data_IF_928020535929
#
_entry.id   IF_928020535929
#
_cell.length_a   1.000
_cell.length_b   1.000
_cell.length_c   1.000
_cell.angle_alpha   90.00
_cell.angle_beta   90.00
_cell.angle_gamma   90.00
#
_symmetry.space_group_name_H-M   'P 1'
#
loop_
_entity.id
_entity.type
_entity.pdbx_description
1 polymer ?
#
# COMPACT_ATOMS: atom_id res chain seq x y z
N UNK A 1 -0.81 36.83 -15.40
CA UNK A 1 -0.23 35.59 -15.77
C UNK A 1 0.85 35.00 -14.63
N UNK A 2 1.03 33.63 -14.09
CA UNK A 2 1.91 32.81 -13.56
C UNK A 2 3.56 32.88 -14.02
N UNK A 3 4.44 33.50 -13.51
CA UNK A 3 5.79 33.16 -13.48
C UNK A 3 5.79 31.47 -13.53
N UNK A 4 6.93 31.23 -14.80
CA UNK A 4 7.49 29.90 -15.06
C UNK A 4 8.61 30.21 -13.64
N UNK A 5 9.01 30.50 -12.89
CA UNK A 5 9.65 30.68 -11.26
C UNK A 5 8.89 30.32 -10.60
N UNK A 6 7.05 30.59 -10.22
CA UNK A 6 6.43 30.16 -9.05
C UNK A 6 5.67 28.68 -9.60
N UNK A 7 5.81 27.97 -10.97
CA UNK A 7 5.79 26.84 -11.25
C UNK A 7 6.61 26.02 -10.42
N UNK A 8 7.98 26.25 -10.54
CA UNK A 8 8.94 25.50 -10.50
C UNK A 8 8.91 25.22 -9.00
N UNK A 9 8.82 26.23 -8.38
CA UNK A 9 8.50 26.26 -7.05
C UNK A 9 7.73 25.48 -6.62
N UNK A 10 6.61 25.55 -7.07
CA UNK A 10 5.04 24.68 -6.97
C UNK A 10 5.73 23.31 -7.05
N UNK A 11 6.23 22.99 -8.10
CA UNK A 11 6.61 21.59 -8.56
C UNK A 11 7.87 21.01 -8.03
N UNK A 12 8.67 21.51 -7.18
CA UNK A 12 9.89 20.96 -6.17
C UNK A 12 9.01 21.25 -5.14
N UNK A 13 8.38 21.63 -4.48
CA UNK A 13 7.72 21.62 -3.34
C UNK A 13 6.79 20.28 -3.08
N UNK A 14 6.00 19.98 -3.91
CA UNK A 14 5.43 18.69 -4.20
C UNK A 14 6.05 17.44 -4.00
N UNK A 15 6.88 17.42 -4.85
CA UNK A 15 8.01 16.78 -5.01
C UNK A 15 8.71 16.01 -3.82
N UNK A 16 9.01 17.44 -2.94
CA UNK A 16 9.83 17.06 -1.75
C UNK A 16 8.73 16.43 -0.43
N UNK A 17 7.35 16.85 -0.56
CA UNK A 17 6.21 16.01 0.32
C UNK A 17 6.25 14.21 0.12
N UNK A 18 6.30 14.37 -1.46
CA UNK A 18 6.24 12.77 -2.11
C UNK A 18 7.24 12.27 -1.65
N UNK A 19 8.28 12.63 -1.93
CA UNK A 19 9.96 12.09 -1.16
C UNK A 19 9.42 11.47 -0.25
N UNK A 20 9.20 12.43 0.85
CA UNK A 20 9.25 12.72 2.36
C UNK A 20 7.70 11.77 3.02
N UNK A 21 7.05 11.66 2.39
CA UNK A 21 6.08 10.57 2.58
C UNK A 21 6.23 9.04 1.76
N UNK A 22 6.82 8.71 1.05
CA UNK A 22 7.40 7.63 0.38
C UNK A 22 8.43 7.46 1.32
N UNK A 23 9.38 8.05 1.77
CA UNK A 23 10.25 7.53 2.48
C UNK A 23 9.85 7.09 3.94
N UNK A 24 8.81 8.27 4.67
CA UNK A 24 7.85 7.31 5.89
C UNK A 24 7.57 5.86 5.57
N UNK A 25 6.70 5.96 4.25
CA UNK A 25 6.02 4.39 4.12
C UNK A 25 7.30 3.58 4.15
N UNK A 26 8.16 3.67 3.82
CA UNK A 26 9.45 2.51 3.50
C UNK A 26 10.23 2.38 4.73
N UNK A 27 10.43 3.55 5.49
CA UNK A 27 10.90 3.50 7.49
C UNK A 27 9.54 2.64 7.90
N UNK A 28 8.39 3.20 7.93
CA UNK A 28 7.42 2.33 8.40
C UNK A 28 7.47 1.07 8.17
N UNK A 29 7.77 0.33 6.72
CA UNK A 29 7.55 -1.01 6.82
C UNK A 29 8.42 -1.75 7.24
N UNK A 30 9.63 -1.33 6.64
CA UNK A 30 10.84 -2.14 7.14
C UNK A 30 11.87 -1.94 8.84
N UNK A 31 11.39 -0.56 8.76
CA UNK A 31 11.74 -0.55 10.69
C UNK A 31 10.64 -0.33 11.71
N UNK A 32 9.79 -0.21 11.77
CA UNK A 32 8.83 -0.13 12.68
C UNK A 32 7.94 -1.40 12.88
N UNK A 33 7.91 -2.38 11.74
CA UNK A 33 7.28 -3.65 11.45
C UNK A 33 7.99 -4.42 11.05
N UNK A 34 9.41 -4.28 10.97
CA UNK A 34 10.17 -5.36 10.23
C UNK A 34 9.62 -6.51 9.07
N UNK A 35 8.45 -5.92 8.07
CA UNK A 35 8.24 -6.29 7.24
C UNK A 35 8.91 -6.33 6.07
N UNK A 36 9.11 -7.50 4.88
CA UNK A 36 9.67 -6.60 3.45
C UNK A 36 8.89 -5.97 2.21
N UNK A 37 9.21 -5.48 1.46
CA UNK A 37 8.42 -4.33 0.73
C UNK A 37 7.77 -5.73 0.02
N UNK A 38 6.14 -5.29 -0.10
CA UNK A 38 5.93 -5.75 -1.18
C UNK A 38 5.66 -5.37 -2.50
N UNK A 39 5.06 -5.65 -3.44
CA UNK A 39 4.84 -5.46 -4.99
C UNK A 39 4.47 -4.08 -5.03
N UNK A 40 3.37 -3.41 -3.68
CA UNK A 40 2.80 -2.46 -4.04
C UNK A 40 3.68 -1.24 -3.70
N UNK A 41 4.53 -1.66 -3.12
CA UNK A 41 5.79 -0.59 -2.41
C UNK A 41 6.91 -0.07 -3.63
N UNK A 42 7.40 -1.36 -4.56
CA UNK A 42 8.05 -1.38 -6.06
C UNK A 42 6.98 -0.04 -7.17
N UNK A 43 5.72 -0.45 -6.96
CA UNK A 43 4.83 0.36 -7.91
C UNK A 43 5.02 1.72 -7.39
N UNK A 44 5.14 1.79 -6.01
CA UNK A 44 5.00 3.37 -5.50
C UNK A 44 6.31 4.13 -5.92
N UNK A 45 7.34 3.10 -5.95
CA UNK A 45 8.84 3.93 -5.46
C UNK A 45 9.16 4.38 -7.66
N UNK A 46 8.47 3.21 -8.04
CA UNK A 46 8.41 3.26 -9.99
C UNK A 46 7.42 4.77 -10.31
N UNK A 47 6.32 5.17 -9.62
CA UNK A 47 5.68 6.16 -9.26
C UNK A 47 6.40 7.42 -9.08
N UNK A 48 7.20 7.91 -8.35
CA UNK A 48 7.92 8.56 -7.72
C UNK A 48 9.31 8.42 -8.63
N UNK A 49 9.42 7.88 -9.43
CA UNK A 49 10.63 8.06 -10.11
C UNK A 49 10.31 8.42 -11.36
N UNK A 50 8.61 8.45 -11.92
CA UNK A 50 8.17 9.01 -13.18
C UNK A 50 8.01 10.40 -12.92
N UNK A 51 7.57 10.58 -11.43
CA UNK A 51 7.56 12.31 -10.89
C UNK A 51 8.43 12.74 -10.99
N UNK A 52 10.01 12.27 -10.74
CA UNK A 52 11.31 12.68 -10.92
C UNK A 52 11.63 12.68 -12.00
N UNK A 53 11.53 12.11 -13.07
CA UNK A 53 11.61 12.19 -15.11
C UNK A 53 10.45 13.31 -15.42
N UNK A 54 9.50 13.68 -14.68
CA UNK A 54 8.49 14.59 -15.55
C UNK A 54 9.04 15.92 -14.89
N UNK A 55 9.88 16.23 -13.83
CA UNK A 55 9.78 17.62 -12.84
C UNK A 55 11.47 17.90 -13.49
N UNK A 56 12.41 16.84 -13.94
CA UNK A 56 13.40 17.39 -14.56
C UNK A 56 13.09 17.42 -16.03
N UNK A 57 12.46 17.07 -16.65
CA UNK A 57 12.09 17.35 -18.09
C UNK A 57 11.27 18.90 -18.14
N UNK A 58 10.17 19.23 -17.02
CA UNK A 58 10.09 20.51 -16.93
C UNK A 58 10.98 21.48 -16.36
N UNK A 59 11.83 20.79 -15.66
CA UNK A 59 13.00 22.02 -15.15
C UNK A 59 14.38 22.22 -16.70
N UNK A 60 14.39 20.94 -17.09
CA UNK A 60 14.78 21.62 -18.71
C UNK A 60 14.26 22.54 -19.17
N UNK A 61 12.80 22.25 -19.48
CA UNK A 61 12.29 23.32 -20.17
C UNK A 61 12.19 24.70 -19.75
N UNK A 62 12.14 24.61 -18.60
CA UNK A 62 12.01 26.27 -17.80
C UNK A 62 14.00 26.66 -17.98
N UNK A 63 14.73 25.93 -18.13
CA UNK A 63 15.98 26.40 -18.43
C UNK A 63 16.21 26.88 -19.81
N UNK A 64 15.21 26.51 -20.66
CA UNK A 64 15.72 26.54 -22.23
C UNK A 64 14.64 27.99 -22.35
N UNK A 65 13.88 28.41 -21.86
CA UNK A 65 12.96 29.59 -21.14
C UNK A 65 11.87 29.20 -22.27
N UNK A 66 11.54 28.01 -22.69
CA UNK A 66 10.61 26.95 -23.83
C UNK A 66 9.23 26.63 -22.95
N UNK A 67 8.97 27.07 -21.30
CA UNK A 67 8.10 27.29 -20.90
C UNK A 67 7.49 28.49 -20.72
N UNK A 68 8.20 29.38 -20.79
CA UNK A 68 7.41 30.99 -20.87
C UNK A 68 6.92 31.67 -22.48
N UNK A 69 7.95 30.75 -23.00
CA UNK A 69 7.63 31.26 -24.89
C UNK A 69 7.65 29.87 -25.27
N UNK A 70 6.61 29.47 -26.04
CA UNK A 70 5.63 28.70 -26.46
C UNK A 70 6.41 28.45 -28.12
N UNK A 71 6.57 29.39 -28.23
CA UNK A 71 6.91 29.46 -30.21
C UNK A 71 8.66 28.94 -30.29
N UNK A 72 9.52 28.84 -29.12
CA UNK A 72 10.76 28.39 -29.37
C UNK A 72 10.68 26.85 -29.49
N UNK A 73 10.84 26.46 -31.05
CA UNK A 73 10.48 25.05 -31.41
C UNK A 73 11.93 24.64 -31.89
N UNK A 74 12.84 23.70 -31.49
CA UNK A 74 13.74 23.15 -31.93
C UNK A 74 13.97 21.26 -31.68
N UNK A 75 14.26 20.24 -32.17
CA UNK A 75 14.00 19.14 -31.82
C UNK A 75 14.36 18.69 -30.45
N UNK A 76 15.18 19.42 -29.76
CA UNK A 76 15.37 18.91 -28.11
C UNK A 76 13.99 19.02 -27.38
N UNK A 77 13.67 20.27 -27.61
CA UNK A 77 12.19 20.71 -26.65
C UNK A 77 11.18 20.03 -27.34
N UNK A 78 10.81 19.39 -28.40
CA UNK A 78 10.16 18.31 -29.28
C UNK A 78 10.13 17.10 -28.09
N UNK A 79 11.82 16.66 -28.21
CA UNK A 79 11.76 15.44 -27.12
C UNK A 79 11.85 15.57 -25.50
N UNK A 80 12.16 17.05 -25.01
CA UNK A 80 12.00 16.79 -24.21
C UNK A 80 10.27 17.01 -23.30
N UNK A 81 9.41 17.57 -24.18
CA UNK A 81 7.88 17.58 -24.19
C UNK A 81 7.47 16.30 -24.54
N UNK A 82 8.12 15.30 -25.42
CA UNK A 82 7.28 14.12 -25.61
C UNK A 82 7.77 13.42 -24.16
N UNK A 83 9.03 13.68 -23.61
CA UNK A 83 9.25 13.11 -22.78
C UNK A 83 8.20 13.36 -21.77
N UNK A 84 8.25 14.47 -21.16
CA UNK A 84 7.23 14.85 -20.25
C UNK A 84 6.06 14.36 -20.26
N UNK A 85 5.37 14.29 -21.69
CA UNK A 85 3.89 13.64 -22.04
C UNK A 85 4.17 12.04 -21.27
N UNK A 86 5.28 10.89 -21.85
CA UNK A 86 5.39 10.14 -21.51
C UNK A 86 6.02 9.62 -20.10
N UNK A 87 6.50 10.07 -19.23
CA UNK A 87 6.55 10.46 -17.37
C UNK A 87 5.77 10.57 -17.02
N UNK A 88 4.46 11.71 -17.30
CA UNK A 88 2.96 11.89 -17.14
C UNK A 88 2.10 10.95 -17.40
N UNK A 89 1.51 10.39 -18.38
CA UNK A 89 0.70 9.88 -18.97
C UNK A 89 0.60 8.06 -18.36
N UNK A 90 2.44 7.77 -18.83
CA UNK A 90 2.89 6.01 -17.93
C UNK A 90 2.86 6.20 -16.33
N UNK A 91 3.52 7.50 -15.77
CA UNK A 91 3.73 7.62 -14.42
C UNK A 91 2.63 7.53 -13.54
N UNK A 92 1.56 8.10 -13.88
CA UNK A 92 0.22 8.16 -13.37
C UNK A 92 -0.66 6.55 -13.11
N UNK A 93 -0.24 5.80 -13.81
CA UNK A 93 -0.76 4.37 -13.80
C UNK A 93 -0.05 3.88 -12.53
N UNK A 94 1.32 4.01 -12.26
CA UNK A 94 2.04 3.19 -11.33
C UNK A 94 1.55 3.38 -9.63
N UNK A 95 1.42 5.05 -8.99
CA UNK A 95 0.36 4.51 -7.86
C UNK A 95 -0.98 4.01 -8.20
N UNK A 96 -0.86 3.90 -9.36
CA UNK A 96 -2.82 2.68 -9.43
C UNK A 96 -2.49 1.12 -9.02
N UNK A 97 -1.55 1.13 -9.49
CA UNK A 97 -0.87 -0.55 -9.49
C UNK A 97 -0.40 -0.57 -8.15
N UNK A 98 -0.08 0.54 -7.23
CA UNK A 98 0.42 0.22 -6.31
C UNK A 98 -0.99 0.49 -5.23
N UNK A 99 -1.87 0.86 -4.98
CA UNK A 99 -2.66 0.39 -4.26
C UNK A 99 -4.07 -0.60 -4.98
N UNK A 100 -3.58 -1.36 -5.87
CA UNK A 100 -4.24 -2.03 -6.68
C UNK A 100 -3.79 -3.83 -6.34
N UNK A 101 -2.91 -3.33 -5.55
CA UNK A 101 -1.59 -4.42 -5.01
C UNK A 101 -2.09 -4.21 -3.82
N UNK A 102 -1.97 -3.10 -3.15
CA UNK A 102 -1.81 -3.02 -1.81
C UNK A 102 -3.70 -3.89 -1.41
N UNK A 103 -4.56 -3.98 -2.17
CA UNK A 103 -6.16 -4.24 -2.26
C UNK A 103 -6.08 -6.12 -2.25
N UNK A 104 -5.00 -6.27 -3.19
CA UNK A 104 -4.78 -7.50 -3.53
C UNK A 104 -4.22 -8.40 -1.95
N UNK A 105 -3.38 -8.06 -1.41
CA UNK A 105 -2.79 -8.11 0.14
C UNK A 105 -4.20 -7.82 0.97
N UNK A 106 -5.08 -7.27 1.14
CA UNK A 106 -6.03 -6.72 1.92
C UNK A 106 -7.33 -7.97 1.72
N UNK A 107 -7.90 -8.10 0.62
CA UNK A 107 -8.81 -8.69 0.15
C UNK A 107 -8.58 -10.35 0.59
N UNK A 108 -9.35 -11.29 1.62
CA UNK A 108 -8.74 -12.72 1.94
C UNK A 108 -9.65 -13.31 0.22
N UNK A 109 -9.03 -14.48 0.64
CA UNK A 109 -9.17 -15.89 -0.24
C UNK A 109 -10.70 -15.86 0.05
N UNK A 110 -11.21 -15.92 0.98
CA UNK A 110 -12.77 -16.15 1.64
C UNK A 110 -14.05 -15.56 0.68
N UNK A 111 -13.36 -14.26 0.28
CA UNK A 111 -14.47 -13.70 -0.66
C UNK A 111 -14.46 -13.64 -2.19
N UNK A 112 -14.86 -14.56 -3.07
CA UNK A 112 -14.49 -14.79 -4.24
C UNK A 112 -15.02 -13.33 -5.07
N UNK A 113 -15.89 -13.10 -4.89
CA UNK A 113 -16.83 -11.92 -5.62
C UNK A 113 -16.15 -10.77 -5.93
N UNK A 114 -15.62 -10.18 -4.30
CA UNK A 114 -14.32 -8.98 -3.95
C UNK A 114 -12.92 -8.96 -4.89
N UNK A 115 -12.83 -10.61 -5.12
CA UNK A 115 -11.53 -10.76 -5.49
C UNK A 115 -11.79 -10.88 -6.76
N UNK A 116 -12.77 -11.64 -7.87
CA UNK A 116 -13.36 -11.71 -9.38
C UNK A 116 -13.33 -10.03 -9.44
N UNK A 117 -13.90 -8.91 -9.02
CA UNK A 117 -14.29 -7.87 -9.30
C UNK A 117 -12.77 -6.73 -9.21
N UNK A 118 -11.70 -7.35 -7.85
CA UNK A 118 -10.57 -6.76 -8.42
C UNK A 118 -9.32 -6.97 -9.32
N UNK A 119 -9.30 -7.98 -9.50
CA UNK A 119 -8.97 -8.88 -10.93
C UNK A 119 -9.51 -7.81 -12.19
N UNK A 120 -10.96 -7.54 -12.13
CA UNK A 120 -11.35 -7.04 -13.22
C UNK A 120 -11.22 -5.15 -13.33
N UNK A 121 -10.71 -4.90 -12.28
CA UNK A 121 -10.04 -3.45 -11.81
C UNK A 121 -8.49 -3.58 -12.23
N UNK A 122 -8.01 -4.22 -11.70
CA UNK A 122 -6.22 -5.02 -11.86
C UNK A 122 -6.09 -5.22 -13.82
N UNK A 123 -7.57 -5.77 -14.07
CA UNK A 123 -7.39 -5.78 -15.79
C UNK A 123 -7.72 -4.84 -16.40
N UNK A 124 -8.56 -3.75 -16.38
CA UNK A 124 -8.76 -2.49 -16.84
C UNK A 124 -7.92 -1.58 -16.68
N UNK A 125 -7.21 -1.14 -15.32
CA UNK A 125 -6.41 -0.50 -15.30
C UNK A 125 -5.23 -0.67 -16.02
N UNK A 126 -4.70 -2.10 -16.57
CA UNK A 126 -3.53 -2.64 -17.04
C UNK A 126 -3.87 -1.94 -18.41
N UNK A 127 -5.16 -2.32 -19.30
CA UNK A 127 -5.45 -2.16 -20.02
C UNK A 127 -5.31 -0.97 -20.96
N UNK A 128 -5.56 0.07 -19.79
CA UNK A 128 -5.88 1.33 -19.57
C UNK A 128 -4.19 1.68 -20.00
N UNK A 129 -3.32 1.64 -19.03
CA UNK A 129 -1.92 1.80 -18.97
C UNK A 129 -1.01 1.23 -20.06
N UNK A 130 -1.79 -0.17 -20.78
CA UNK A 130 -0.97 -0.01 -21.97
C UNK A 130 -1.28 0.58 -22.72
N UNK A 131 -2.70 0.72 -22.88
CA UNK A 131 -3.05 1.99 -24.34
C UNK A 131 -2.71 3.13 -24.61
N UNK A 132 -2.68 3.30 -23.07
CA UNK A 132 -1.95 4.86 -22.73
C UNK A 132 -0.57 4.83 -23.36
N UNK A 133 0.43 3.79 -23.04
CA UNK A 133 2.01 3.72 -23.52
C UNK A 133 1.86 3.73 -24.70
N UNK A 134 1.11 2.83 -25.91
CA UNK A 134 1.06 2.79 -27.32
C UNK A 134 0.79 4.14 -27.99
N UNK A 135 -0.42 4.48 -26.98
CA UNK A 135 -1.13 5.95 -28.01
C UNK A 135 -0.14 7.00 -28.03
N UNK A 136 0.52 7.32 -26.57
CA UNK A 136 2.06 7.98 -26.69
C UNK A 136 2.88 8.18 -27.61
N UNK A 137 3.38 6.68 -27.88
CA UNK A 137 4.25 6.44 -28.83
C UNK A 137 4.29 6.32 -30.51
N UNK A 138 3.16 5.84 -30.47
CA UNK A 138 2.45 5.58 -31.84
C UNK A 138 1.29 6.22 -32.43
N UNK A 139 1.20 7.73 -31.83
CA UNK A 139 0.04 8.61 -32.03
C UNK A 139 0.15 8.50 -33.41
N UNK A 140 1.08 9.37 -33.97
CA UNK A 140 1.40 9.64 -35.29
C UNK A 140 2.11 9.05 -36.16
N UNK A 141 2.07 7.53 -36.14
CA UNK A 141 2.18 6.51 -36.84
C UNK A 141 3.51 5.60 -36.11
N UNK A 142 3.63 4.67 -36.79
CA UNK A 142 4.62 3.30 -36.38
C UNK A 142 6.29 4.18 -36.14
N UNK A 143 6.56 4.97 -37.27
CA UNK A 143 7.61 5.35 -36.37
C UNK A 143 7.50 6.47 -35.13
N UNK A 144 8.16 6.53 -33.96
CA UNK A 144 8.03 7.41 -32.77
C UNK A 144 8.54 8.78 -33.26
N UNK A 145 10.07 8.72 -33.81
CA UNK A 145 10.70 9.22 -34.28
C UNK A 145 9.95 10.92 -34.91
N UNK A 146 8.71 10.67 -35.76
CA UNK A 146 8.02 12.07 -36.40
C UNK A 146 7.57 12.60 -35.02
N UNK A 147 7.55 12.07 -33.93
CA UNK A 147 7.08 13.18 -32.53
C UNK A 147 7.65 14.18 -32.39
N UNK A 148 9.09 14.40 -32.93
CA UNK A 148 10.40 15.11 -32.72
C UNK A 148 10.62 15.40 -34.16
N UNK A 149 10.31 15.14 -35.12
CA UNK A 149 10.57 15.43 -36.77
C UNK A 149 9.68 17.22 -37.08
N UNK A 150 10.63 17.31 -37.69
CA UNK A 150 10.60 18.94 -38.44
C UNK A 150 10.05 19.06 -40.02
N UNK A 151 8.63 18.72 -40.36
CA UNK A 151 7.60 18.59 -41.16
C UNK A 151 6.84 19.24 -41.24
N UNK A 152 6.02 19.52 -42.99
CA UNK A 152 4.81 20.00 -43.45
C UNK A 152 3.84 19.75 -42.47
N UNK A 153 3.56 18.43 -41.54
CA UNK A 153 2.51 17.89 -41.11
C UNK A 153 2.93 17.84 -39.80
N UNK A 154 3.01 18.86 -38.68
CA UNK A 154 2.91 18.75 -37.07
C UNK A 154 2.07 18.23 -36.38
N UNK A 155 2.81 16.58 -36.52
CA UNK A 155 1.59 15.51 -35.77
C UNK A 155 2.83 15.42 -34.50
N UNK A 156 2.31 16.10 -33.44
CA UNK A 156 2.75 15.59 -31.73
C UNK A 156 1.53 15.14 -30.76
N UNK A 157 2.32 13.87 -30.07
CA UNK A 157 1.07 13.61 -29.06
C UNK A 157 1.12 14.55 -27.93
N UNK A 158 2.12 15.32 -27.72
CA UNK A 158 2.24 16.15 -26.58
C UNK A 158 1.35 17.63 -26.95
N UNK A 159 1.02 17.77 -28.08
CA UNK A 159 -0.39 18.86 -28.24
C UNK A 159 -1.40 18.48 -29.13
N UNK A 160 -1.72 17.07 -28.82
CA UNK A 160 -3.26 16.41 -29.96
C UNK A 160 -3.90 16.49 -28.76
N UNK A 161 -5.18 17.37 -28.46
CA UNK A 161 -6.13 17.57 -27.70
C UNK A 161 -6.86 16.27 -28.07
N UNK A 162 -7.59 15.63 -29.11
CA UNK A 162 -7.79 14.22 -29.03
C UNK A 162 -7.50 13.24 -28.05
N UNK A 163 -6.10 13.09 -27.84
CA UNK A 163 -5.24 11.90 -27.85
C UNK A 163 -5.39 12.47 -26.01
N UNK A 164 -5.13 13.93 -25.77
CA UNK A 164 -5.17 14.39 -24.05
C UNK A 164 -6.40 14.25 -23.83
N UNK A 165 -7.60 14.19 -24.10
CA UNK A 165 -8.77 14.12 -23.95
C UNK A 165 -9.42 12.23 -23.64
N UNK A 166 -8.90 11.81 -24.59
CA UNK A 166 -8.89 10.12 -24.77
C UNK A 166 -8.22 9.45 -23.19
N UNK A 167 -6.66 9.70 -23.08
CA UNK A 167 -5.69 9.64 -21.75
C UNK A 167 -6.74 9.70 -20.85
N UNK A 168 -6.64 11.53 -20.56
CA UNK A 168 -7.38 11.91 -19.65
C UNK A 168 -8.80 10.76 -19.25
N UNK A 169 -9.53 10.58 -19.42
CA UNK A 169 -10.88 9.95 -19.57
C UNK A 169 -10.30 8.25 -19.29
N UNK A 170 -9.31 7.90 -19.75
CA UNK A 170 -9.22 6.38 -19.11
C UNK A 170 -8.29 7.03 -17.33
N UNK A 171 -7.29 7.69 -17.37
CA UNK A 171 -6.94 8.25 -15.84
C UNK A 171 -8.34 8.15 -14.91
N UNK A 172 -9.08 8.89 -15.89
CA UNK A 172 -9.75 9.34 -14.77
C UNK A 172 -11.18 8.27 -14.41
N UNK A 173 -11.25 7.70 -15.37
CA UNK A 173 -12.27 5.95 -15.30
C UNK A 173 -11.66 5.25 -13.84
N UNK A 174 -10.34 5.15 -14.60
CA UNK A 174 -9.77 4.16 -13.41
C UNK A 174 -9.57 4.84 -11.86
N UNK A 175 -9.28 6.07 -11.64
CA UNK A 175 -9.04 6.71 -10.50
C UNK A 175 -10.73 6.39 -10.19
N UNK A 176 -11.93 6.58 -10.75
CA UNK A 176 -13.08 6.24 -9.86
C UNK A 176 -13.27 5.06 -9.49
N UNK A 177 -13.14 4.28 -10.40
CA UNK A 177 -13.15 2.71 -9.58
C UNK A 177 -12.36 2.21 -8.60
N UNK A 178 -10.79 2.99 -8.40
CA UNK A 178 -10.46 2.73 -7.67
C UNK A 178 -10.85 3.36 -5.94
N UNK A 179 -11.25 4.91 -6.41
CA UNK A 179 -12.03 4.95 -5.31
C UNK A 179 -13.68 4.00 -4.51
N UNK A 180 -13.91 3.94 -5.47
CA UNK A 180 -15.74 2.96 -5.83
C UNK A 180 -15.19 1.46 -4.79
N UNK A 181 -14.08 0.77 -5.71
CA UNK A 181 -13.62 -0.41 -5.11
C UNK A 181 -13.50 -0.86 -3.83
N UNK A 182 -12.91 -0.34 -2.80
CA UNK A 182 -13.31 -0.57 -0.99
C UNK A 182 -14.60 -0.18 -0.51
N UNK A 183 -15.59 0.27 -1.02
CA UNK A 183 -17.31 0.91 -0.15
C UNK A 183 -17.47 -0.26 -0.17
N UNK A 184 -17.55 -1.35 -0.57
CA UNK A 184 -18.39 -2.48 -0.58
C UNK A 184 -18.23 -3.66 0.31
N UNK A 185 -16.48 -3.18 0.73
CA UNK A 185 -16.01 -4.34 1.16
C UNK A 185 -15.88 -3.82 2.83
N UNK A 186 -16.20 -1.97 2.88
CA UNK A 186 -16.37 -1.50 4.32
C UNK A 186 -17.36 -1.58 4.82
N UNK A 187 -18.68 -1.76 3.69
CA UNK A 187 -20.13 -2.15 3.82
C UNK A 187 -20.24 -3.44 4.66
N UNK A 188 -19.65 -4.64 4.41
CA UNK A 188 -19.51 -5.33 4.70
C UNK A 188 -19.39 -6.00 6.00
N UNK A 189 -18.18 -5.38 6.60
CA UNK A 189 -17.55 -5.20 7.70
C UNK A 189 -18.57 -4.70 8.49
N UNK A 190 -19.41 -5.16 9.62
CA UNK A 190 -20.47 -4.23 11.29
C UNK A 190 -19.18 -3.43 11.74
N UNK A 191 -19.55 -2.01 10.89
CA UNK A 191 -19.32 -1.11 11.31
C UNK A 191 -19.72 -0.63 12.55
N UNK A 192 -19.10 -1.67 14.06
CA UNK A 192 -19.20 -1.32 15.37
C UNK A 192 -18.23 0.10 15.84
N UNK A 193 -17.26 0.15 15.80
CA UNK A 193 -16.13 0.71 16.03
C UNK A 193 -15.78 2.23 15.27
N UNK A 194 -16.43 3.09 15.80
CA UNK A 194 -15.77 4.78 15.26
C UNK A 194 -14.18 5.21 14.33
N UNK A 195 -13.61 3.70 14.86
CA UNK A 195 -12.28 3.85 13.57
C UNK A 195 -12.51 3.28 12.62
N UNK A 196 -12.94 2.43 12.16
CA UNK A 196 -13.09 1.81 11.11
C UNK A 196 -14.05 3.26 10.34
N UNK A 197 -14.69 4.00 10.64
CA UNK A 197 -15.73 4.93 10.26
C UNK A 197 -14.87 6.05 9.84
N UNK A 198 -13.58 6.39 10.52
CA UNK A 198 -12.51 7.41 10.28
C UNK A 198 -11.91 7.09 9.42
N UNK A 199 -11.17 5.48 9.54
CA UNK A 199 -10.35 4.54 8.74
C UNK A 199 -11.06 5.05 6.75
N UNK A 200 -12.49 4.89 6.44
CA UNK A 200 -13.46 5.08 5.49
C UNK A 200 -13.20 6.70 5.08
N UNK A 201 -13.52 7.52 6.26
CA UNK A 201 -13.72 8.65 6.03
C UNK A 201 -12.29 9.23 5.27
N UNK A 202 -11.30 8.84 5.70
CA UNK A 202 -9.81 8.99 4.91
C UNK A 202 -9.71 8.59 3.44
N UNK A 203 -10.12 7.72 3.36
CA UNK A 203 -9.62 6.78 2.36
C UNK A 203 -10.44 7.29 1.39
N UNK A 204 -12.26 7.71 1.52
CA UNK A 204 -12.86 8.66 0.58
C UNK A 204 -12.56 10.20 0.53
N UNK A 205 -11.65 10.52 1.47
CA UNK A 205 -11.85 11.95 1.53
C UNK A 205 -10.29 12.33 0.37
N UNK A 206 -9.05 10.95 0.51
CA UNK A 206 -8.54 11.28 -0.37
C UNK A 206 -8.51 11.10 -1.52
N UNK A 207 -9.55 9.49 -1.75
CA UNK A 207 -9.82 9.79 -3.23
C UNK A 207 -10.71 10.95 -3.63
N UNK A 208 -11.53 11.62 -2.89
CA UNK A 208 -12.02 12.76 -3.90
C UNK A 208 -10.89 13.97 -4.25
N UNK A 209 -9.90 13.75 -3.34
CA UNK A 209 -8.94 15.18 -3.98
C UNK A 209 -7.78 14.49 -5.05
N UNK A 210 -7.69 13.08 -5.14
CA UNK A 210 -7.08 13.15 -6.57
C UNK A 210 -8.25 13.41 -7.82
N UNK A 211 -9.44 13.29 -7.41
CA UNK A 211 -10.54 13.36 -8.56
C UNK A 211 -10.98 14.94 -8.64
N UNK A 212 -11.23 15.35 -7.84
CA UNK A 212 -10.90 16.78 -7.88
C UNK A 212 -9.74 17.69 -8.63
N UNK A 213 -8.68 16.42 -8.42
CA UNK A 213 -7.47 17.36 -9.22
C UNK A 213 -7.40 16.77 -10.52
N UNK A 214 -7.66 15.63 -11.15
CA UNK A 214 -7.96 15.53 -12.42
C UNK A 214 -9.03 16.43 -13.12
N UNK A 215 -10.56 16.81 -12.19
CA UNK A 215 -11.18 17.41 -12.93
C UNK A 215 -10.46 18.88 -13.21
N UNK A 216 -9.96 19.41 -12.13
CA UNK A 216 -9.49 20.63 -13.04
C UNK A 216 -8.57 20.77 -13.54
N UNK A 217 -7.66 19.73 -13.77
CA UNK A 217 -6.95 19.32 -14.92
C UNK A 217 -7.68 19.78 -16.35
N UNK A 218 -8.41 18.61 -16.86
CA UNK A 218 -9.41 18.95 -17.96
C UNK A 218 -10.02 20.17 -17.90
N UNK A 219 -10.73 20.94 -16.95
CA UNK A 219 -11.18 22.22 -17.26
C UNK A 219 -10.39 23.46 -17.45
N UNK A 220 -8.71 22.91 -17.05
CA UNK A 220 -8.13 24.02 -17.40
C UNK A 220 -7.39 23.87 -18.58
N UNK A 221 -7.56 22.50 -19.44
CA UNK A 221 -6.99 21.83 -20.52
C UNK A 221 -7.77 22.39 -21.21
N UNK A 222 -9.27 22.54 -21.30
CA UNK A 222 -10.30 22.87 -22.21
C UNK A 222 -10.89 24.25 -22.20
N UNK A 223 -10.82 24.87 -21.37
CA UNK A 223 -11.16 26.21 -21.44
C UNK A 223 -10.04 27.16 -20.48
N UNK A 224 -8.92 27.09 -20.44
CA UNK A 224 -7.96 27.97 -20.04
C UNK A 224 -6.79 27.99 -21.00
N UNK A 225 -6.55 28.90 -21.72
CA UNK A 225 -5.51 29.11 -22.63
C UNK A 225 -4.47 29.71 -22.01
N UNK A 226 -3.76 28.84 -21.05
CA UNK A 226 -2.71 29.09 -20.35
C UNK A 226 -1.98 28.04 -19.98
N UNK A 227 -0.97 27.51 -21.26
CA UNK A 227 0.04 26.42 -21.11
C UNK A 227 0.52 26.28 -19.66
N UNK A 228 1.17 27.15 -19.49
CA UNK A 228 1.39 27.40 -18.21
C UNK A 228 0.92 26.20 -17.08
N UNK A 229 -0.21 26.41 -17.04
CA UNK A 229 -1.27 26.20 -15.68
C UNK A 229 -1.56 24.70 -16.04
N UNK A 230 -0.84 24.18 -17.57
CA UNK A 230 -1.42 22.38 -17.07
C UNK A 230 -0.23 21.74 -17.31
N UNK A 231 1.19 22.33 -16.33
CA UNK A 231 2.10 21.76 -16.15
C UNK A 231 1.73 21.76 -14.50
N UNK A 232 0.99 22.77 -13.63
CA UNK A 232 0.79 22.39 -12.52
C UNK A 232 -0.08 21.74 -12.43
N UNK A 233 -1.43 21.08 -12.82
CA UNK A 233 -2.12 20.63 -12.78
C UNK A 233 -1.19 18.99 -13.21
N UNK A 234 -0.76 18.95 -13.90
CA UNK A 234 0.08 17.43 -14.27
C UNK A 234 0.61 17.11 -12.86
N UNK A 235 1.93 18.05 -12.72
CA UNK A 235 2.94 17.49 -11.56
C UNK A 235 1.55 17.20 -10.06
N UNK A 236 0.74 17.96 -9.94
CA UNK A 236 -0.16 18.37 -8.83
C UNK A 236 -1.05 16.58 -8.97
N UNK A 237 -1.33 16.67 -9.97
CA UNK A 237 -1.96 15.51 -10.33
C UNK A 237 -1.24 13.85 -10.12
N UNK A 238 -0.34 13.98 -10.29
CA UNK A 238 0.66 12.62 -10.35
C UNK A 238 1.33 12.75 -9.25
N UNK A 239 2.18 13.87 -8.25
CA UNK A 239 2.48 13.88 -7.33
C UNK A 239 1.58 13.84 -6.03
N UNK A 240 0.18 13.70 -5.99
CA UNK A 240 -1.06 14.18 -5.08
C UNK A 240 -1.23 12.73 -5.27
N UNK A 241 -0.89 11.55 -5.93
CA UNK A 241 -1.41 10.76 -6.29
C UNK A 241 -0.68 9.45 -5.84
N UNK A 242 1.00 9.77 -5.83
CA UNK A 242 1.77 9.34 -5.41
C UNK A 242 1.62 9.57 -3.84
N UNK A 243 0.96 10.90 -2.99
CA UNK A 243 1.32 11.31 -1.77
C UNK A 243 -0.03 10.52 -1.29
N UNK A 244 -1.45 10.47 -1.37
CA UNK A 244 -2.41 9.69 -1.70
C UNK A 244 -1.84 8.61 -1.13
N UNK A 245 -1.46 7.77 -2.27
CA UNK A 245 -1.31 6.35 -1.77
C UNK A 245 -0.18 5.92 -0.91
N UNK A 246 0.87 6.28 -0.68
CA UNK A 246 2.05 6.57 0.50
C UNK A 246 1.33 6.57 1.75
N UNK A 247 0.59 7.51 2.04
CA UNK A 247 -0.31 7.60 3.03
C UNK A 247 -1.38 6.44 3.16
N UNK A 248 -1.48 5.75 2.24
CA UNK A 248 -2.87 5.42 2.66
C UNK A 248 -2.54 3.71 3.07
N UNK A 249 -1.45 3.35 3.03
CA UNK A 249 -0.71 2.08 3.95
C UNK A 249 -0.16 2.75 4.82
N UNK A 250 -0.02 4.25 5.40
CA UNK A 250 0.77 4.41 6.88
C UNK A 250 -0.44 4.75 8.23
N UNK A 251 -1.78 4.14 7.58
CA UNK A 251 -3.01 4.69 8.81
C UNK A 251 -2.99 3.81 10.00
N UNK A 252 -2.22 2.47 9.77
CA UNK A 252 -1.94 1.69 11.36
C UNK A 252 -1.14 2.15 12.36
N UNK A 253 -0.11 3.51 11.63
CA UNK A 253 0.75 3.92 12.53
C UNK A 253 0.19 5.11 13.11
N UNK A 254 -0.67 6.31 12.48
CA UNK A 254 -1.20 7.66 13.40
C UNK A 254 -1.82 6.85 14.88
N UNK A 255 -1.98 5.63 14.89
CA UNK A 255 -2.44 5.00 16.11
C UNK A 255 -1.37 4.86 17.32
N UNK A 256 -0.55 4.35 16.84
CA UNK A 256 0.96 4.09 17.67
C UNK A 256 1.67 5.23 18.23
N UNK A 257 1.40 6.66 17.45
CA UNK A 257 1.94 8.10 17.56
C UNK A 257 0.88 8.43 18.53
N UNK A 258 -0.52 8.91 18.05
CA UNK A 258 -1.36 8.92 18.98
C UNK A 258 -1.36 8.26 20.57
N UNK A 259 -1.30 7.36 19.97
CA UNK A 259 -1.68 6.71 21.65
C UNK A 259 -0.25 6.62 22.33
N UNK A 260 1.25 6.77 21.83
CA UNK A 260 2.41 7.01 22.36
C UNK A 260 2.37 8.87 23.19
N UNK A 261 1.62 10.04 22.39
CA UNK A 261 1.58 11.11 22.82
C UNK A 261 0.60 11.20 24.46
N UNK A 262 -0.64 10.20 23.85
CA UNK A 262 -1.53 10.18 25.35
C UNK A 262 -1.03 9.13 26.33
N UNK A 263 -0.01 8.82 26.06
CA UNK A 263 0.56 7.91 27.48
C UNK A 263 1.56 8.30 27.34
N UNK A 264 2.04 9.88 26.84
CA UNK A 264 3.71 10.59 27.09
C UNK A 264 2.77 11.50 28.51
N UNK A 265 1.66 12.26 27.46
CA UNK A 265 0.56 12.99 28.47
C UNK A 265 0.40 12.57 29.71
N UNK A 266 -0.37 11.35 30.05
CA UNK A 266 -0.58 10.60 30.97
C UNK A 266 0.57 10.55 32.05
N UNK A 267 1.67 9.98 31.77
CA UNK A 267 2.88 10.25 32.36
C UNK A 267 3.36 10.94 33.35
N UNK A 268 3.44 12.51 32.28
CA UNK A 268 3.60 13.52 32.38
C UNK A 268 3.09 14.19 34.17
N UNK A 269 1.71 13.87 33.92
CA UNK A 269 0.51 14.32 35.03
C UNK A 269 0.85 13.41 36.35
N UNK A 270 1.84 12.87 36.81
CA UNK A 270 2.18 12.34 38.00
C UNK A 270 3.82 12.29 38.41
N UNK A 271 4.27 13.54 38.61
CA UNK A 271 5.51 13.81 39.09
C UNK A 271 5.33 14.93 40.28
N UNK A 272 4.21 15.20 40.72
CA UNK A 272 4.20 16.02 41.85
C UNK A 272 3.31 15.55 42.80
N UNK A 273 4.18 14.67 44.09
CA UNK A 273 4.06 14.74 45.45
C UNK A 273 2.86 13.63 46.15
N UNK A 274 3.93 13.04 47.14
CA UNK A 274 3.60 12.03 48.28
C UNK A 274 3.18 10.95 48.02
N UNK A 275 3.89 9.87 48.91
CA UNK A 275 3.59 8.31 49.01
C UNK A 275 2.49 7.96 50.06
N UNK A 276 1.20 8.28 49.42
CA UNK A 276 0.37 7.49 50.63
C UNK A 276 0.49 6.27 51.06
N UNK A 277 1.11 5.83 52.20
CA UNK A 277 1.10 4.62 53.23
C UNK A 277 -0.55 4.02 53.08
N UNK A 278 -0.72 2.24 52.97
CA UNK A 278 -1.95 1.88 53.31
C UNK A 278 -2.13 1.64 54.78
N UNK A 279 -2.77 1.82 55.29
CA UNK A 279 -2.71 1.66 56.34
C UNK A 279 -4.60 0.64 56.84
N UNK A 280 -4.14 -0.51 57.05
CA UNK A 280 -4.76 -1.39 57.69
C UNK A 280 -5.63 -1.27 58.84
N UNK A 281 -6.96 -0.73 58.26
CA UNK A 281 -8.11 -1.00 59.25
C UNK A 281 -8.66 -2.24 59.33
N UNK A 282 -8.81 -3.57 60.42
CA UNK A 282 -9.17 -4.10 61.00
C UNK A 282 -10.91 -3.81 61.51
N UNK A 283 -11.81 -3.81 61.73
CA UNK A 283 -13.33 -4.40 62.31
C UNK A 283 -13.28 -3.37 63.60
N UNK A 284 -14.51 -2.66 63.97
CA UNK A 284 -15.64 -3.71 65.00
C UNK A 284 -17.05 -2.86 64.19
N UNK A 285 -18.18 -3.01 64.94
CA UNK A 285 -19.01 -4.31 65.11
C UNK A 285 -20.07 -3.55 65.96
N UNK A 286 -21.54 -4.13 65.47
CA UNK A 286 -22.62 -3.99 65.50
C UNK A 286 -24.08 -3.60 64.46
N UNK A 287 -24.91 -4.22 64.85
CA UNK A 287 -25.85 -5.03 65.12
C UNK A 287 -27.02 -5.63 64.58
N UNK A 288 -27.53 -6.86 64.52
CA UNK A 288 -28.94 -7.23 64.48
C UNK A 288 -29.35 -7.04 63.17
N UNK A 289 -30.42 -7.71 62.11
CA UNK A 289 -31.31 -9.15 62.52
C UNK A 289 -30.98 -10.15 61.52
N UNK A 290 -30.90 -11.53 61.62
CA UNK A 290 -32.37 -11.84 61.54
C UNK A 290 -31.80 -13.36 59.81
N UNK A 291 -31.85 -14.49 59.99
CA UNK A 291 -31.93 -15.68 59.08
C UNK A 291 -30.71 -16.47 58.60
N UNK A 292 -31.10 -17.09 59.40
CA UNK A 292 -31.26 -18.99 58.93
C UNK A 292 -30.06 -19.65 58.13
N UNK A 293 -29.04 -20.08 58.61
CA UNK A 293 -28.45 -21.58 58.03
C UNK A 293 -26.94 -21.77 58.13
N UNK A 294 -27.20 -23.53 58.47
CA UNK A 294 -26.17 -24.04 58.92
C UNK A 294 -24.87 -24.45 58.17
N UNK A 295 -23.49 -24.38 59.10
CA UNK A 295 -22.54 -25.58 59.15
C UNK A 295 -21.87 -26.02 57.59
N UNK A 296 -20.54 -26.20 57.76
CA UNK A 296 -19.75 -26.71 58.47
C UNK A 296 -18.25 -26.14 58.26
N UNK A 297 -17.15 -26.56 59.30
CA UNK A 297 -15.81 -26.15 59.21
C UNK A 297 -15.08 -26.96 58.65
N UNK A 298 -14.36 -26.67 58.38
CA UNK A 298 -12.61 -28.10 57.68
C UNK A 298 -11.30 -26.86 57.75
N UNK A 299 -10.70 -27.00 59.01
CA UNK A 299 -9.36 -26.46 59.29
C UNK A 299 -8.12 -26.91 58.25
N UNK A 300 -7.77 -25.80 57.47
CA UNK A 300 -6.62 -26.29 57.52
C UNK A 300 -5.16 -26.00 58.05
N UNK A 301 -4.23 -26.80 58.48
CA UNK A 301 -3.04 -26.39 58.81
C UNK A 301 -2.06 -27.16 58.35
N UNK A 302 -1.33 -25.30 57.80
CA UNK A 302 0.26 -25.93 57.83
C UNK A 302 1.27 -26.56 57.13
N UNK A 303 1.73 -26.46 55.94
CA UNK A 303 3.15 -25.85 55.56
C UNK A 303 4.23 -26.32 56.25
N UNK A 304 4.95 -27.27 55.67
CA UNK A 304 7.08 -26.90 55.89
C UNK A 304 7.69 -27.43 54.79
N UNK A 305 8.38 -26.75 54.04
CA UNK A 305 9.16 -27.29 53.22
C UNK A 305 10.35 -27.46 53.87
N UNK A 306 10.75 -28.56 53.45
CA UNK A 306 12.66 -29.33 53.57
C UNK A 306 12.17 -29.80 51.69
N UNK A 307 13.52 -28.62 51.26
CA UNK A 307 14.13 -29.62 50.13
C UNK A 307 15.86 -29.96 50.17
N UNK A 308 15.63 -31.39 49.04
CA UNK A 308 16.77 -31.69 48.88
C UNK A 308 16.82 -32.76 47.52
N UNK A 309 18.32 -32.82 46.80
CA UNK A 309 18.52 -33.69 45.49
C UNK A 309 18.41 -34.48 45.73
N UNK A 310 18.24 -35.35 44.46
CA UNK A 310 19.00 -36.33 43.78
C UNK A 310 18.28 -36.72 42.74
N UNK A 311 19.11 -36.49 41.46
CA UNK A 311 19.33 -37.10 40.26
C UNK A 311 19.20 -38.08 39.81
N UNK A 312 18.52 -38.55 38.58
CA UNK A 312 19.06 -39.40 37.84
C UNK A 312 17.62 -40.14 36.83
N UNK A 313 18.23 -40.38 35.44
CA UNK A 313 17.35 -40.71 34.40
C UNK A 313 16.55 -41.82 34.54
N UNK A 314 15.39 -42.08 33.86
CA UNK A 314 15.25 -43.69 33.67
C UNK A 314 13.90 -43.65 33.11
N UNK A 315 13.93 -43.93 31.94
CA UNK A 315 12.99 -44.99 30.82
C UNK A 315 11.89 -45.61 30.95
N UNK A 316 10.43 -45.73 30.28
CA UNK A 316 9.71 -46.45 30.19
C UNK A 316 8.62 -45.96 30.76
N UNK A 317 6.98 -45.94 30.05
CA UNK A 317 6.85 -46.81 28.98
C UNK A 317 5.43 -47.08 29.19
N UNK A 318 4.28 -47.03 28.37
CA UNK A 318 2.69 -47.57 28.69
C UNK A 318 1.71 -46.83 29.64
N UNK A 319 0.87 -46.56 29.76
CA UNK A 319 -0.65 -47.43 28.84
C UNK A 319 -1.66 -46.56 28.53
N UNK A 320 -2.55 -46.80 27.48
CA UNK A 320 -3.65 -46.20 27.28
C UNK A 320 -5.05 -46.38 28.31
N UNK A 321 -5.95 -45.30 28.73
CA UNK A 321 -7.54 -45.25 28.54
C UNK A 321 -7.94 -44.50 27.98
N UNK A 322 -9.22 -44.87 27.21
CA UNK A 322 -10.22 -44.40 26.69
C UNK A 322 -11.12 -43.66 27.06
N UNK A 323 -11.77 -42.02 26.59
CA UNK A 323 -12.78 -42.43 26.15
C UNK A 323 -13.44 -41.28 25.50
N UNK A 324 -14.19 -41.30 24.30
CA UNK A 324 -15.19 -40.21 23.79
C UNK A 324 -15.26 -38.75 24.08
N UNK A 325 -16.14 -38.12 22.96
CA UNK A 325 -16.89 -37.76 22.22
C UNK A 325 -16.89 -36.95 21.45
N UNK A 326 -16.53 -36.86 19.99
CA UNK A 326 -16.81 -36.00 18.17
C UNK A 326 -16.11 -34.91 18.07
N UNK A 327 -15.02 -34.85 17.15
CA UNK A 327 -15.19 -33.55 16.30
C UNK A 327 -14.09 -33.39 15.70
N UNK A 328 -13.82 -34.15 14.55
CA UNK A 328 -12.60 -34.02 13.31
C UNK A 328 -12.06 -32.69 13.57
N UNK A 329 -10.74 -33.25 13.46
CA UNK A 329 -9.54 -32.40 12.77
C UNK A 329 -8.49 -33.13 12.05
N UNK A 330 -8.60 -32.97 10.99
CA UNK A 330 -7.63 -33.80 9.69
C UNK A 330 -6.55 -33.00 9.98
N UNK A 331 -5.44 -33.66 10.79
CA UNK A 331 -4.01 -32.95 10.60
C UNK A 331 -3.17 -33.77 9.54
N UNK A 332 -2.68 -33.64 8.29
CA UNK A 332 -2.59 -33.87 7.24
C UNK A 332 -0.96 -34.16 7.70
N UNK A 333 -0.43 -35.47 8.08
CA UNK A 333 1.12 -35.72 8.33
C UNK A 333 1.59 -35.81 7.15
N UNK A 334 2.32 -35.29 6.24
CA UNK A 334 3.13 -35.69 5.04
C UNK A 334 4.04 -36.67 5.64
N UNK A 335 4.44 -38.11 5.32
CA UNK A 335 5.51 -38.09 5.70
C UNK A 335 6.14 -38.76 4.31
N UNK A 336 7.07 -37.73 4.21
CA UNK A 336 8.07 -38.29 3.10
C UNK A 336 8.93 -39.39 3.38
N UNK A 337 8.13 -40.54 2.65
CA UNK A 337 9.02 -41.70 2.31
C UNK A 337 10.09 -41.36 1.24
N UNK A 338 11.55 -41.65 1.71
CA UNK A 338 12.39 -41.69 0.66
C UNK A 338 12.71 -43.49 0.76
N UNK A 339 11.84 -43.20 -0.34
CA UNK A 339 12.47 -44.93 -1.29
C UNK A 339 13.67 -44.81 -2.04
N UNK A 340 14.63 -45.66 -1.80
CA UNK A 340 16.13 -45.72 -2.74
C UNK A 340 15.40 -46.74 -3.89
N UNK A 341 15.07 -46.66 -4.62
CA UNK A 341 15.63 -47.21 -5.60
C UNK A 341 16.91 -47.83 -6.31
N UNK A 342 17.29 -49.07 -5.75
CA UNK A 342 18.56 -49.50 -6.12
C UNK A 342 17.95 -50.75 -7.52
N UNK A 343 17.98 -50.37 -8.36
CA UNK A 343 18.00 -51.18 -9.74
C UNK A 343 18.72 -52.27 -10.33
N UNK A 344 18.78 -53.26 -9.72
CA UNK A 344 19.80 -54.48 -10.26
C UNK A 344 19.18 -54.45 -11.67
N UNK A 345 19.87 -54.37 -12.51
CA UNK A 345 20.04 -54.90 -14.02
C UNK A 345 20.63 -56.36 -14.24
N UNK A 346 19.63 -57.19 -14.46
CA UNK A 346 20.12 -58.80 -15.42
C UNK A 346 20.06 -58.84 -16.33
N UNK A 347 20.84 -58.80 -17.68
CA UNK A 347 20.85 -59.73 -18.93
C UNK A 347 21.04 -59.29 -20.14
N UNK A 348 21.76 -59.13 -20.77
CA UNK A 348 22.42 -59.35 -22.24
C UNK A 348 23.75 -59.75 -22.75
N UNK A 349 23.74 -60.56 -23.44
CA UNK A 349 24.20 -62.01 -24.02
C UNK A 349 25.89 -61.81 -24.00
N UNK A 350 27.03 -62.21 -24.37
CA UNK A 350 28.04 -62.71 -24.59
C UNK A 350 28.56 -62.80 -26.02
N UNK A 351 29.75 -61.42 -26.50
CA UNK A 351 30.10 -62.34 -27.90
C UNK A 351 31.74 -62.63 -27.35
N UNK A 352 32.14 -63.40 -27.88
CA UNK A 352 32.81 -64.30 -28.11
C UNK A 352 34.19 -63.71 -28.60
N UNK A 353 35.32 -63.49 -28.42
CA UNK A 353 36.64 -62.89 -29.27
C UNK A 353 36.92 -64.48 -29.95
N UNK A 354 37.40 -64.38 -31.13
CA UNK A 354 38.06 -65.61 -31.54
C UNK A 354 39.53 -64.99 -32.23
N UNK A 355 40.41 -65.24 -32.16
CA UNK A 355 41.74 -65.45 -32.36
C UNK A 355 42.84 -64.44 -32.88
#
# INVERSE_FOLDING_TARGET
MISSRAVMGFEWSFMTIAYITVACRIYVRLVMRKARLFSADYWLILGLLSCQGLLICDTITYSMDAMDDFTIDNVAIRKIRFATNHFFDTGIYFPKFSIIAFYFNLVPISQPKMRIALYCLAGLTTSFAVITFFCDWFWCGPDPSINWAKGEQECTSFTSMTLMRLLWSMNFISELLNVAYPIPLLATLKMTSTRKKIGLAVVFGLGVITIAVSVGRFVTMVYVDNAISIYIWATAEICISVIVVALTAVRPLLRKLTNLKSTTLLMSEDRSGVPAIPLNRSRKLGSFIGGSGVYWQGTGKNHQRHAERMDLEGSAGSETELNNINGITLIEHVIVSRESNINSIPGQPEYTVKV
#
